data_IF_576427508991
#
_entry.id   IF_576427508991
#
_cell.length_a   1.000
_cell.length_b   1.000
_cell.length_c   1.000
_cell.angle_alpha   90.00
_cell.angle_beta   90.00
_cell.angle_gamma   90.00
#
_symmetry.space_group_name_H-M   'P 1'
#
loop_
_entity.id
_entity.type
_entity.pdbx_description
1 polymer ?
#
# COMPACT_ATOMS: atom_id res chain seq x y z
N UNK A 1 5.86 -9.53 2.42
CA UNK A 1 6.51 -8.90 1.73
C UNK A 1 5.40 -8.52 0.17
N UNK A 2 4.64 -6.87 0.47
CA UNK A 2 3.60 -7.01 -0.19
C UNK A 2 4.16 -5.76 -1.09
N UNK A 3 3.89 -5.51 -2.42
CA UNK A 3 4.18 -4.60 -3.47
C UNK A 3 3.30 -3.88 -4.13
N UNK A 4 2.72 -2.36 -4.04
CA UNK A 4 1.75 -1.63 -4.31
C UNK A 4 2.32 -0.85 -5.52
N UNK A 5 1.56 0.37 -6.05
CA UNK A 5 1.88 1.00 -6.91
C UNK A 5 1.52 2.50 -6.05
N UNK A 6 2.53 3.54 -6.19
CA UNK A 6 2.52 5.05 -5.47
C UNK A 6 2.26 5.74 -6.46
N UNK A 7 1.72 6.94 -6.44
CA UNK A 7 1.88 7.88 -7.43
C UNK A 7 2.92 9.06 -6.84
N UNK A 8 3.78 8.80 -7.49
CA UNK A 8 4.77 10.24 -7.17
C UNK A 8 4.93 11.62 -6.90
N UNK A 9 3.59 12.15 -7.60
CA UNK A 9 2.99 13.12 -7.74
C UNK A 9 1.98 13.99 -6.12
N UNK A 10 1.61 13.50 -5.58
CA UNK A 10 0.40 13.56 -4.22
C UNK A 10 0.13 12.03 -3.49
N UNK A 11 1.45 10.94 -3.80
CA UNK A 11 1.55 9.93 -2.43
C UNK A 11 0.46 9.29 -2.54
N UNK A 12 -0.16 8.92 -3.43
CA UNK A 12 -1.79 8.06 -3.56
C UNK A 12 -1.43 6.90 -4.34
N UNK A 13 -1.83 5.73 -3.49
CA UNK A 13 -1.73 4.70 -3.82
C UNK A 13 -2.70 3.89 -5.07
N UNK A 14 -2.11 3.32 -6.06
CA UNK A 14 -3.73 2.70 -6.91
C UNK A 14 -4.09 1.90 -7.04
N UNK A 15 -5.43 1.61 -6.51
CA UNK A 15 -6.53 0.63 -6.94
C UNK A 15 -6.89 -0.19 -7.91
N UNK A 16 -6.88 1.12 -8.76
CA UNK A 16 -6.98 0.58 -10.41
C UNK A 16 -6.71 1.57 -11.07
N UNK A 17 -6.50 1.45 -12.44
CA UNK A 17 -6.27 2.62 -13.12
C UNK A 17 -6.43 3.76 -13.29
N UNK A 18 -8.14 3.91 -12.70
CA UNK A 18 -8.67 4.93 -12.37
C UNK A 18 -9.12 5.16 -11.28
N UNK A 19 -8.77 4.54 -10.13
CA UNK A 19 -8.90 5.20 -8.72
C UNK A 19 -7.94 4.92 -7.96
N UNK A 20 -7.45 5.88 -7.35
CA UNK A 20 -6.18 6.08 -6.04
C UNK A 20 -6.52 6.17 -4.86
N UNK A 21 -5.76 6.26 -3.85
CA UNK A 21 -6.39 6.66 -2.50
C UNK A 21 -5.25 6.83 -1.74
N UNK A 22 -5.59 7.63 -0.47
CA UNK A 22 -4.48 8.46 0.41
C UNK A 22 -4.11 6.56 0.95
N UNK A 23 -4.76 5.86 1.51
CA UNK A 23 -4.78 4.78 2.40
C UNK A 23 -4.17 3.41 1.97
N UNK A 24 -2.87 3.28 2.19
CA UNK A 24 -2.29 2.15 1.66
C UNK A 24 -3.11 0.76 2.32
N UNK A 25 -3.73 0.72 2.81
CA UNK A 25 -4.82 -0.72 3.52
C UNK A 25 -5.66 -0.77 1.83
N UNK A 26 -6.37 0.24 1.32
CA UNK A 26 -7.17 -0.23 0.21
C UNK A 26 -6.07 -0.59 -1.23
N UNK A 27 -5.05 -0.07 -1.25
CA UNK A 27 -4.10 -0.33 -2.24
C UNK A 27 -4.23 -1.92 -3.24
N UNK A 28 -3.84 -1.75 -3.88
CA UNK A 28 -4.03 -3.27 -4.99
C UNK A 28 -2.53 -3.96 -5.02
N UNK A 29 -2.21 -4.74 -3.94
CA UNK A 29 -1.27 -5.64 -3.55
C UNK A 29 -0.58 -6.42 -4.25
N UNK A 30 0.50 -6.53 -5.05
CA UNK A 30 1.10 -7.39 -5.58
C UNK A 30 2.15 -8.25 -4.86
N UNK A 31 2.58 -9.53 -4.90
CA UNK A 31 3.48 -10.50 -4.64
C UNK A 31 4.98 -10.24 -4.43
N UNK A 32 5.79 -9.81 -5.78
CA UNK A 32 6.47 -8.91 -6.68
C UNK A 32 6.43 -7.85 -7.23
N UNK A 33 7.77 -7.53 -6.53
CA UNK A 33 7.76 -6.19 -7.04
C UNK A 33 7.88 -5.93 -9.47
N UNK A 34 8.15 -7.18 -9.87
CA UNK A 34 8.34 -7.95 -10.75
C UNK A 34 6.21 -7.37 -11.36
N UNK A 35 5.71 -8.08 -10.82
CA UNK A 35 4.18 -8.13 -11.23
C UNK A 35 3.63 -6.53 -11.05
N UNK A 36 3.81 -5.78 -9.53
CA UNK A 36 3.49 -4.33 -9.92
C UNK A 36 4.45 -3.92 -11.28
N UNK A 37 5.29 -3.65 -11.46
CA UNK A 37 6.07 -3.45 -12.80
C UNK A 37 5.20 -4.17 -13.73
N UNK A 38 4.57 -4.77 -14.16
CA UNK A 38 4.20 -5.91 -15.20
C UNK A 38 2.91 -4.46 -15.33
N UNK A 39 1.87 -4.81 -14.10
CA UNK A 39 0.70 -3.95 -13.99
C UNK A 39 1.01 -2.81 -13.96
N UNK A 40 1.81 -1.80 -13.91
CA UNK A 40 2.17 -0.14 -14.88
C UNK A 40 2.22 -0.39 -15.88
N UNK A 41 2.82 -1.35 -16.84
CA UNK A 41 2.46 -1.89 -18.15
C UNK A 41 1.72 -2.03 -18.50
N UNK A 42 0.81 -2.75 -18.34
CA UNK A 42 -0.26 -3.03 -19.03
C UNK A 42 -1.54 -2.82 -18.22
N UNK A 43 -1.80 -1.80 -17.88
CA UNK A 43 -2.82 -1.35 -17.32
C UNK A 43 -2.96 0.43 -17.72
N UNK A 44 -1.46 0.62 -18.80
CA UNK A 44 -1.05 1.70 -19.29
C UNK A 44 -0.52 3.30 -18.03
N UNK A 45 0.03 2.63 -17.22
CA UNK A 45 0.40 4.17 -16.32
C UNK A 45 1.36 4.78 -17.04
N UNK A 46 1.40 5.79 -16.59
CA UNK A 46 2.82 6.24 -16.84
C UNK A 46 4.17 6.35 -15.93
N UNK A 47 5.10 5.31 -15.96
CA UNK A 47 6.13 5.48 -15.51
C UNK A 47 7.20 6.50 -14.75
N UNK A 48 7.01 7.23 -15.61
CA UNK A 48 7.57 8.66 -15.06
C UNK A 48 7.10 9.21 -13.63
N UNK A 49 5.47 8.71 -13.16
CA UNK A 49 5.09 9.38 -12.03
C UNK A 49 4.23 7.88 -11.38
N UNK A 50 4.35 6.95 -12.10
CA UNK A 50 3.33 6.00 -11.07
C UNK A 50 4.67 5.10 -10.68
N UNK A 51 5.31 4.36 -9.69
CA UNK A 51 6.45 3.23 -9.48
C UNK A 51 5.89 2.44 -7.93
N UNK A 52 6.47 0.91 -8.12
CA UNK A 52 6.42 0.00 -7.93
C UNK A 52 7.22 0.32 -6.25
N UNK A 53 6.64 0.40 -5.31
CA UNK A 53 6.91 0.60 -3.69
C UNK A 53 6.89 -0.63 -3.00
N UNK A 54 7.71 -1.20 -2.08
CA UNK A 54 7.39 -1.84 -1.09
C UNK A 54 6.47 -1.15 0.02
N UNK A 55 5.41 -2.27 0.83
CA UNK A 55 4.87 -2.31 1.29
C UNK A 55 5.20 -2.75 2.43
N UNK A 56 6.20 -1.53 3.46
CA UNK A 56 6.04 -2.40 5.20
C UNK A 56 5.37 -2.18 5.98
N UNK A 57 4.33 -3.27 6.11
CA UNK A 57 3.86 -3.71 7.51
C UNK A 57 3.96 -3.39 8.72
N UNK A 58 3.92 -2.37 9.09
CA UNK A 58 3.94 -1.60 10.50
C UNK A 58 3.58 -2.65 10.87
N UNK A 59 3.80 -3.88 11.86
CA UNK A 59 3.01 -4.61 12.96
C UNK A 59 2.68 -3.75 14.00
N UNK A 60 2.35 -2.47 13.99
CA UNK A 60 2.26 -1.60 14.97
C UNK A 60 0.34 -1.09 14.76
N UNK A 61 -0.39 -2.53 15.22
CA UNK A 61 -1.67 -2.36 16.62
C UNK A 61 -1.58 -3.59 17.28
N UNK A 62 -0.11 -3.63 18.09
CA UNK A 62 -0.58 -4.48 19.36
C UNK A 62 -1.25 -3.00 20.68
N UNK A 63 -2.56 -3.26 20.48
CA UNK A 63 -3.05 -2.51 21.57
C UNK A 63 -2.91 -3.67 22.63
N UNK A 64 -1.57 -3.77 23.15
CA UNK A 64 -1.36 -4.34 24.70
C UNK A 64 -1.98 -3.72 25.77
N UNK A 65 -3.45 -4.16 25.36
CA UNK A 65 -4.53 -3.71 26.71
C UNK A 65 -4.36 -4.28 27.62
N UNK A 66 -3.00 -4.17 28.65
CA UNK A 66 -2.28 -4.23 30.14
C UNK A 66 -2.49 -3.03 30.96
N UNK A 67 -4.11 -2.96 31.12
CA UNK A 67 -4.01 -2.01 32.42
C UNK A 67 -5.22 -2.88 33.17
N UNK A 68 -4.64 -3.47 34.22
CA UNK A 68 -4.94 -3.96 35.67
C UNK A 68 -5.47 -2.69 35.95
N UNK A 69 -6.46 -2.39 36.49
CA UNK A 69 -7.50 -1.88 37.33
C UNK A 69 -9.05 -2.08 37.18
N UNK A 70 -9.66 -3.34 37.77
CA UNK A 70 -10.48 -3.59 37.93
C UNK A 70 -10.99 -4.27 39.79
N UNK A 71 -10.07 -2.99 40.48
CA UNK A 71 -10.32 -3.30 42.15
C UNK A 71 -12.22 -3.49 42.27
N UNK A 72 -13.07 -4.22 42.83
CA UNK A 72 -14.04 -4.63 43.58
C UNK A 72 -13.80 -5.31 44.46
#
# INVERSE_FOLDING_TARGET
MQWVIKRSTDDLYAVSRRLFVHSNVFARRFKTKKQAEAYITSAGFDKGIHTAVELQVQADDMIDMTDSDINF
#
